data_IF_959080245100
#
_entry.id   IF_959080245100
#
_cell.length_a   1.000
_cell.length_b   1.000
_cell.length_c   1.000
_cell.angle_alpha   90.00
_cell.angle_beta   90.00
_cell.angle_gamma   90.00
#
_symmetry.space_group_name_H-M   'P 1'
#
loop_
_entity.id
_entity.type
_entity.pdbx_description
1 polymer ?
#
# COMPACT_ATOMS: atom_id res chain seq x y z
N UNK A 1 13.25 4.34 -9.90
CA UNK A 1 14.23 5.48 -10.02
C UNK A 1 13.56 7.07 -11.51
N UNK A 2 13.82 8.03 -10.83
CA UNK A 2 13.79 9.33 -11.31
C UNK A 2 14.84 10.10 -11.26
N UNK A 3 15.57 10.54 -12.95
CA UNK A 3 16.30 11.33 -13.21
C UNK A 3 15.87 12.48 -13.79
N UNK A 4 16.25 13.14 -13.03
CA UNK A 4 16.32 14.77 -13.68
C UNK A 4 17.24 15.38 -13.99
N UNK A 5 17.25 16.11 -15.45
CA UNK A 5 18.16 16.97 -15.33
C UNK A 5 17.89 18.48 -16.01
N UNK A 6 18.68 19.05 -16.14
CA UNK A 6 18.61 20.29 -16.26
C UNK A 6 19.28 21.86 -15.34
N UNK A 7 19.06 23.07 -15.69
CA UNK A 7 20.18 24.17 -14.76
C UNK A 7 18.88 24.86 -13.82
N UNK A 8 17.72 24.58 -13.60
CA UNK A 8 16.69 25.75 -13.44
C UNK A 8 16.34 24.98 -12.15
N UNK A 9 15.67 23.36 -12.09
CA UNK A 9 15.31 22.68 -11.03
C UNK A 9 16.04 22.18 -10.22
N UNK A 10 17.51 21.88 -10.50
CA UNK A 10 18.19 21.69 -8.98
C UNK A 10 18.49 23.05 -8.51
N UNK A 11 18.28 24.05 -8.39
CA UNK A 11 18.30 24.80 -7.43
C UNK A 11 17.48 25.63 -6.90
N UNK A 12 16.20 24.66 -6.67
CA UNK A 12 15.24 25.27 -6.31
C UNK A 12 14.66 24.82 -4.79
N UNK A 13 15.08 26.00 -3.42
CA UNK A 13 15.29 24.96 -2.12
C UNK A 13 14.19 24.25 -2.44
N UNK A 14 14.09 22.78 -1.29
CA UNK A 14 13.11 22.36 -1.50
C UNK A 14 13.06 20.80 -2.33
N UNK A 15 13.41 21.30 -3.54
CA UNK A 15 12.82 20.56 -4.25
C UNK A 15 13.84 18.93 -4.13
N UNK A 16 15.06 18.95 -4.02
CA UNK A 16 15.91 18.02 -3.74
C UNK A 16 14.99 16.68 -2.56
N UNK A 17 14.45 17.73 -1.57
CA UNK A 17 14.18 17.13 -0.06
C UNK A 17 12.69 16.74 -0.75
N UNK A 18 11.61 17.50 -1.55
CA UNK A 18 10.80 16.88 -1.78
C UNK A 18 11.32 15.06 -2.84
N UNK A 19 12.06 14.85 -3.48
CA UNK A 19 12.62 13.90 -4.42
C UNK A 19 12.94 13.12 -3.85
N UNK A 20 13.70 13.41 -2.07
CA UNK A 20 13.75 12.29 -1.57
C UNK A 20 12.97 11.54 -0.59
N UNK A 21 11.58 12.37 -0.13
CA UNK A 21 10.86 11.73 0.46
C UNK A 21 10.22 10.63 0.14
N UNK A 22 10.66 9.55 1.35
CA UNK A 22 9.98 8.04 1.30
C UNK A 22 8.37 8.10 2.29
N UNK A 23 7.22 7.68 1.59
CA UNK A 23 6.03 8.25 2.06
C UNK A 23 6.08 6.56 2.92
N UNK A 24 7.09 5.99 3.51
CA UNK A 24 7.14 4.85 4.50
C UNK A 24 7.66 5.28 5.49
N UNK A 25 7.75 4.26 6.94
CA UNK A 25 8.80 4.63 8.27
C UNK A 25 9.86 4.46 7.70
N UNK A 26 10.47 3.66 7.00
CA UNK A 26 11.68 3.21 6.84
C UNK A 26 12.31 4.08 5.46
N UNK A 27 13.19 4.92 5.96
CA UNK A 27 13.62 5.65 4.60
C UNK A 27 14.77 4.68 3.31
N UNK A 28 14.09 4.64 2.60
CA UNK A 28 14.64 3.70 1.29
C UNK A 28 14.63 4.23 0.51
N UNK A 29 14.81 5.61 0.55
CA UNK A 29 15.38 6.41 -0.50
C UNK A 29 16.69 6.60 -0.92
N UNK A 30 17.57 6.64 -1.58
CA UNK A 30 18.84 7.05 -1.84
C UNK A 30 18.87 8.45 -2.80
N UNK A 31 19.01 9.48 -2.55
CA UNK A 31 19.30 10.63 -3.75
C UNK A 31 20.51 10.92 -3.64
N UNK A 32 20.80 11.02 -4.94
CA UNK A 32 22.45 11.63 -5.06
C UNK A 32 22.45 12.76 -6.23
N UNK A 33 22.55 13.60 -6.18
CA UNK A 33 22.60 14.94 -6.73
C UNK A 33 23.90 15.55 -7.20
N UNK A 34 24.67 16.30 -8.08
CA UNK A 34 25.52 16.50 -8.87
C UNK A 34 25.78 17.60 -10.22
N UNK A 35 26.88 18.18 -10.30
CA UNK A 35 27.00 19.23 -11.52
C UNK A 35 27.98 18.40 -12.08
N UNK A 36 27.11 18.43 -13.93
CA UNK A 36 27.66 17.89 -14.96
C UNK A 36 28.33 19.30 -15.71
N UNK A 37 29.07 20.21 -15.10
CA UNK A 37 29.94 21.31 -15.62
C UNK A 37 29.43 22.40 -15.20
N UNK A 38 29.96 23.65 -15.28
CA UNK A 38 29.45 25.10 -15.39
C UNK A 38 27.81 25.38 -15.04
N UNK A 39 27.07 24.78 -15.79
CA UNK A 39 26.00 24.78 -16.53
C UNK A 39 24.80 24.05 -16.32
N UNK A 40 24.96 22.34 -15.75
CA UNK A 40 24.10 21.65 -15.90
C UNK A 40 24.26 20.63 -14.57
N UNK A 41 22.69 20.46 -13.93
CA UNK A 41 23.23 19.78 -12.63
C UNK A 41 22.03 18.15 -13.10
N UNK A 42 22.11 17.40 -12.13
CA UNK A 42 21.34 16.27 -11.93
C UNK A 42 21.28 16.01 -10.83
N UNK A 43 19.74 15.12 -10.56
CA UNK A 43 19.23 14.89 -9.60
C UNK A 43 19.19 13.16 -9.88
N UNK A 44 19.08 12.07 -8.71
CA UNK A 44 18.90 10.56 -9.19
C UNK A 44 18.15 10.53 -7.68
N UNK A 45 17.05 10.32 -7.59
CA UNK A 45 16.33 9.59 -6.66
C UNK A 45 16.08 7.91 -6.98
N UNK A 46 16.37 7.41 -5.91
CA UNK A 46 16.06 5.45 -6.33
C UNK A 46 15.45 5.33 -4.92
N UNK A 47 14.13 4.80 -4.98
CA UNK A 47 13.20 4.63 -3.74
C UNK A 47 13.18 3.35 -4.00
N UNK A 48 13.47 2.46 -2.77
CA UNK A 48 13.05 0.74 -3.07
C UNK A 48 11.49 0.76 -2.69
N UNK A 49 10.44 -0.12 -3.46
CA UNK A 49 9.24 0.47 -3.61
C UNK A 49 8.73 -1.38 -2.44
N UNK A 50 9.66 -2.32 -2.39
CA UNK A 50 9.46 -3.23 -1.87
C UNK A 50 11.28 -4.02 -1.40
N UNK A 51 10.58 -4.77 -0.04
CA UNK A 51 11.50 -4.72 0.83
C UNK A 51 10.78 -5.42 1.92
N UNK A 52 11.25 -7.27 2.17
CA UNK A 52 9.52 -8.21 3.20
C UNK A 52 11.15 -9.10 3.32
N UNK A 53 10.75 -9.21 4.63
CA UNK A 53 10.79 -10.69 5.09
C UNK A 53 9.81 -11.55 5.06
N UNK A 54 9.75 -12.16 4.87
CA UNK A 54 8.60 -13.75 5.24
C UNK A 54 9.14 -15.30 5.55
N UNK A 55 8.27 -15.50 6.96
CA UNK A 55 8.09 -16.80 7.32
C UNK A 55 7.09 -17.63 7.02
N UNK A 56 7.02 -18.57 6.54
CA UNK A 56 5.92 -19.58 6.60
C UNK A 56 5.64 -20.94 7.38
N UNK A 57 5.03 -21.19 8.21
CA UNK A 57 4.69 -21.53 9.30
C UNK A 57 3.35 -23.02 9.20
N UNK A 58 2.81 -23.97 8.34
CA UNK A 58 1.79 -24.88 7.82
C UNK A 58 0.72 -23.80 7.85
N UNK A 59 0.15 -23.09 8.24
CA UNK A 59 -1.22 -22.17 8.21
C UNK A 59 -1.04 -20.44 8.13
N UNK A 60 0.37 -20.28 9.17
CA UNK A 60 0.46 -19.40 9.45
C UNK A 60 1.72 -18.77 8.25
N UNK A 61 1.56 -17.40 7.88
CA UNK A 61 2.77 -16.95 7.56
C UNK A 61 2.66 -15.18 7.98
N UNK A 62 4.12 -14.93 8.11
CA UNK A 62 4.26 -13.50 8.91
C UNK A 62 5.10 -12.67 7.65
N UNK A 63 4.72 -11.82 7.44
CA UNK A 63 5.91 -10.89 6.55
C UNK A 63 5.91 -9.62 6.97
N UNK A 64 7.03 -9.60 7.24
CA UNK A 64 7.72 -8.04 7.75
C UNK A 64 8.37 -7.41 6.76
N UNK A 65 8.25 -5.96 6.79
CA UNK A 65 8.87 -5.12 5.71
C UNK A 65 7.99 -4.06 4.83
N UNK A 66 8.86 -4.19 3.89
CA UNK A 66 7.89 -2.85 2.78
C UNK A 66 7.44 -4.20 1.70
N UNK A 67 5.92 -3.77 2.01
CA UNK A 67 5.27 -5.10 1.46
C UNK A 67 3.92 -4.39 0.83
N UNK A 68 3.29 -4.92 -0.42
CA UNK A 68 1.78 -4.38 -0.71
C UNK A 68 0.86 -5.25 0.41
N UNK A 69 0.04 -4.54 0.71
CA UNK A 69 -1.42 -4.93 1.09
C UNK A 69 -2.26 -5.06 0.56
N UNK A 70 -2.99 -5.24 0.23
CA UNK A 70 -4.28 -4.98 -1.02
C UNK A 70 -5.36 -5.83 -0.45
N UNK A 71 -6.27 -5.38 0.05
CA UNK A 71 -8.27 -5.76 0.88
C UNK A 71 -9.14 -5.76 -0.56
N UNK A 72 -8.81 -4.90 -1.38
CA UNK A 72 -9.39 -4.43 -2.81
C UNK A 72 -9.94 -5.48 -3.14
N UNK A 73 -11.68 -5.51 -3.61
CA UNK A 73 -11.97 -6.53 -4.35
C UNK A 73 -12.01 -6.32 -5.90
N UNK A 74 -12.70 -5.06 -5.62
CA UNK A 74 -13.04 -4.08 -7.10
C UNK A 74 -11.80 -3.59 -8.43
N UNK A 75 -12.22 -3.76 -9.31
CA UNK A 75 -10.94 -3.03 -10.09
C UNK A 75 -11.18 -1.36 -10.39
N UNK A 76 -11.71 -0.93 -10.13
CA UNK A 76 -11.50 0.60 -10.47
C UNK A 76 -11.32 1.54 -8.80
N UNK A 77 -12.42 0.79 -7.95
CA UNK A 77 -12.12 1.86 -6.64
C UNK A 77 -12.47 0.75 -5.74
N UNK A 78 -11.31 0.78 -4.81
CA UNK A 78 -11.16 -0.08 -3.47
C UNK A 78 -11.27 0.50 -2.20
N UNK A 79 -12.24 0.93 -1.62
CA UNK A 79 -12.41 1.62 -0.70
C UNK A 79 -11.85 0.66 0.82
N UNK A 80 -11.70 -0.21 0.48
CA UNK A 80 -11.33 -1.69 1.26
C UNK A 80 -9.65 -1.64 1.16
N UNK A 81 -9.18 -1.05 0.73
CA UNK A 81 -7.69 -0.77 0.27
C UNK A 81 -7.49 0.42 1.35
N UNK A 82 -7.33 0.15 2.64
CA UNK A 82 -6.81 0.70 3.73
C UNK A 82 -5.28 1.29 4.04
N UNK A 83 -4.36 -0.03 3.53
CA UNK A 83 -3.22 0.08 3.87
C UNK A 83 -2.50 0.92 2.34
N UNK A 84 -2.88 0.71 1.52
CA UNK A 84 -2.32 1.75 0.65
C UNK A 84 -3.47 2.70 -0.78
N UNK A 85 -3.87 3.46 0.70
CA UNK A 85 -4.61 4.60 0.34
C UNK A 85 -4.25 6.19 -0.22
N UNK A 86 -4.25 6.26 -1.45
CA UNK A 86 -3.89 7.49 -2.70
C UNK A 86 -4.82 8.14 -2.43
N UNK A 87 -4.58 9.15 -2.93
CA UNK A 87 -5.11 10.48 -3.27
C UNK A 87 -5.67 10.19 -4.61
N UNK A 88 -6.82 10.39 -5.26
CA UNK A 88 -7.94 9.71 -6.40
C UNK A 88 -7.63 10.46 -7.27
N UNK A 89 -6.65 11.89 -7.16
CA UNK A 89 -6.17 12.72 -8.27
C UNK A 89 -4.68 12.24 -8.89
N UNK A 90 -4.13 11.10 -8.22
CA UNK A 90 -2.97 10.45 -8.73
C UNK A 90 -2.79 9.84 -9.53
N UNK A 91 -3.58 10.02 -10.80
CA UNK A 91 -3.79 8.64 -11.88
C UNK A 91 -2.53 8.19 -12.87
N UNK A 92 -1.60 8.63 -12.48
CA UNK A 92 -0.19 8.40 -13.18
C UNK A 92 0.91 7.57 -12.62
N UNK A 93 0.25 7.23 -11.51
CA UNK A 93 1.32 5.61 -10.98
C UNK A 93 0.64 4.21 -11.54
N UNK A 94 2.14 4.12 -12.74
CA UNK A 94 1.43 2.78 -12.82
C UNK A 94 1.34 1.09 -11.84
N UNK A 95 2.03 1.57 -10.86
CA UNK A 95 2.45 0.83 -9.84
C UNK A 95 2.28 1.23 -8.58
N UNK A 96 1.56 1.08 -7.11
CA UNK A 96 1.30 1.72 -5.73
C UNK A 96 2.14 1.03 -4.88
N UNK A 97 3.06 2.21 -4.30
CA UNK A 97 4.53 1.63 -3.73
C UNK A 97 3.80 0.67 -2.63
N UNK A 98 5.07 0.12 -1.78
CA UNK A 98 4.78 -0.83 -0.89
C UNK A 98 4.47 0.12 0.54
N UNK A 99 3.99 -0.56 1.55
CA UNK A 99 3.70 -0.17 3.45
C UNK A 99 5.04 -0.78 3.63
N UNK A 100 5.56 -0.07 4.87
CA UNK A 100 6.37 -0.63 5.96
C UNK A 100 5.41 -1.05 6.83
N UNK A 101 5.34 -2.52 6.92
CA UNK A 101 4.22 -3.36 7.46
C UNK A 101 4.65 -4.74 8.20
N UNK A 102 3.53 -4.83 9.39
CA UNK A 102 3.91 -5.97 9.92
C UNK A 102 2.32 -7.15 9.32
N UNK A 103 2.27 -8.19 8.76
CA UNK A 103 1.40 -8.85 8.30
C UNK A 103 1.33 -10.43 9.03
N UNK A 104 0.43 -10.81 9.70
CA UNK A 104 0.10 -12.02 9.92
C UNK A 104 -1.11 -12.45 9.08
N UNK A 105 -1.20 -13.59 8.26
CA UNK A 105 -2.10 -14.45 7.46
C UNK A 105 -2.10 -15.75 8.04
N UNK A 106 -3.26 -16.35 8.42
CA UNK A 106 -3.39 -17.23 8.45
C UNK A 106 -5.06 -18.03 7.71
N UNK A 107 -4.28 -19.27 7.60
CA UNK A 107 -5.67 -20.13 6.56
C UNK A 107 -6.67 -20.56 7.25
N UNK A 108 -7.73 -20.54 7.28
CA UNK A 108 -8.82 -21.31 8.49
C UNK A 108 -8.83 -22.62 7.33
N UNK A 109 -8.85 -22.02 6.21
CA UNK A 109 -9.41 -23.44 5.36
C UNK A 109 -9.14 -23.03 3.59
N UNK A 110 -9.58 -24.02 2.69
CA UNK A 110 -8.71 -23.92 1.36
C UNK A 110 -9.34 -22.37 0.72
N UNK A 111 -10.66 -22.09 1.13
CA UNK A 111 -11.14 -20.84 0.61
C UNK A 111 -10.94 -19.48 1.49
N UNK A 112 -10.40 -19.45 2.75
CA UNK A 112 -11.12 -19.09 4.11
C UNK A 112 -9.77 -18.28 4.52
N UNK A 113 -9.73 -16.73 5.10
CA UNK A 113 -8.18 -16.48 5.32
C UNK A 113 -8.47 -15.32 6.54
N UNK A 114 -8.06 -15.25 7.78
CA UNK A 114 -7.67 -14.46 8.13
C UNK A 114 -6.33 -13.50 8.15
N UNK A 115 -6.44 -12.28 7.98
CA UNK A 115 -5.27 -11.53 8.17
C UNK A 115 -5.42 -10.46 9.10
N UNK A 116 -4.08 -10.00 9.67
CA UNK A 116 -4.07 -8.54 10.57
C UNK A 116 -2.51 -8.15 10.17
N UNK A 117 -3.25 -6.48 9.88
CA UNK A 117 -1.68 -6.22 9.32
C UNK A 117 -1.73 -4.73 9.92
N UNK A 118 -0.62 -4.26 10.68
CA UNK A 118 -0.19 -2.84 10.97
C UNK A 118 1.01 -2.02 10.22
N UNK A 119 0.92 -1.16 10.03
CA UNK A 119 2.01 -0.03 8.83
C UNK A 119 2.15 1.39 9.73
N UNK A 120 3.08 1.71 9.86
CA UNK A 120 3.37 3.07 10.21
C UNK A 120 3.97 3.89 9.01
N UNK A 121 3.38 5.04 8.58
CA UNK A 121 3.95 6.21 7.71
C UNK A 121 4.67 6.73 8.22
N UNK A 122 5.13 7.37 7.10
CA UNK A 122 6.64 8.64 7.44
C UNK A 122 5.79 9.91 8.37
N UNK A 123 4.52 10.02 8.69
CA UNK A 123 4.05 11.05 9.41
C UNK A 123 3.93 10.47 11.49
N UNK A 124 4.41 8.97 10.94
CA UNK A 124 4.53 8.20 12.76
C UNK A 124 3.07 8.08 12.85
N UNK A 125 2.62 7.54 11.88
CA UNK A 125 0.88 7.46 12.39
C UNK A 125 0.34 5.63 11.80
N UNK A 126 -0.37 5.52 12.74
CA UNK A 126 -0.13 3.85 12.80
C UNK A 126 -1.21 4.03 11.86
N UNK A 127 -2.13 2.77 11.09
CA UNK A 127 -3.00 1.92 10.32
C UNK A 127 -2.55 0.64 11.08
N UNK A 128 -3.71 -0.70 11.62
CA UNK A 128 -4.00 -1.50 12.08
C UNK A 128 -5.57 -1.62 11.79
N UNK A 129 -5.52 -2.96 11.05
CA UNK A 129 -6.73 -3.64 11.11
C UNK A 129 -6.72 -5.50 10.75
N UNK A 130 -7.52 -6.13 10.92
CA UNK A 130 -7.93 -7.29 10.96
C UNK A 130 -8.90 -7.55 9.73
N UNK A 131 -8.62 -8.49 8.94
CA UNK A 131 -9.91 -8.82 7.50
C UNK A 131 -9.80 -10.34 7.75
N UNK A 132 -11.11 -10.96 7.28
CA UNK A 132 -11.14 -11.84 6.88
C UNK A 132 -12.12 -12.75 6.18
N UNK A 133 -11.44 -13.21 5.20
CA UNK A 133 -12.60 -13.85 3.92
C UNK A 133 -13.08 -15.16 3.82
N UNK A 134 -13.93 -15.37 3.55
CA UNK A 134 -14.26 -16.83 2.86
C UNK A 134 -14.97 -16.86 2.02
N UNK A 135 -15.31 -18.13 1.14
CA UNK A 135 -16.44 -18.69 0.19
C UNK A 135 -17.15 -19.36 0.66
N UNK A 136 -18.65 -18.73 0.39
CA UNK A 136 -20.02 -19.27 0.79
C UNK A 136 -20.83 -19.16 -0.52
N UNK A 137 -21.64 -20.19 -1.40
CA UNK A 137 -22.25 -19.94 -2.34
C UNK A 137 -21.83 -19.77 -3.50
N UNK A 138 -20.20 -19.79 -4.00
CA UNK A 138 -19.79 -19.29 -5.09
C UNK A 138 -19.17 -17.72 -4.88
N UNK A 139 -19.33 -17.09 -4.10
CA UNK A 139 -19.01 -16.00 -3.66
C UNK A 139 -17.92 -15.93 -2.20
N UNK A 140 -16.80 -14.96 -2.83
CA UNK A 140 -15.98 -14.93 -1.84
C UNK A 140 -16.57 -13.44 -1.32
N UNK A 141 -16.72 -13.42 0.22
CA UNK A 141 -17.44 -12.60 0.94
C UNK A 141 -15.73 -12.34 2.27
N UNK A 142 -16.07 -11.00 1.88
CA UNK A 142 -14.96 -10.42 3.35
C UNK A 142 -15.35 -9.16 4.18
N UNK A 143 -14.48 -9.43 4.70
CA UNK A 143 -14.96 -8.28 6.45
C UNK A 143 -13.57 -7.92 6.59
N UNK A 144 -13.95 -6.38 7.08
CA UNK A 144 -13.01 -5.95 7.68
C UNK A 144 -13.04 -4.82 8.68
N UNK A 145 -12.29 -4.62 10.22
CA UNK A 145 -12.11 -3.89 10.99
C UNK A 145 -11.03 -3.63 11.36
N UNK A 146 -10.84 -2.06 11.65
CA UNK A 146 -9.37 -1.74 12.15
C UNK A 146 -9.34 -0.02 12.32
N UNK A 147 -8.21 0.51 12.98
CA UNK A 147 -8.23 2.03 13.07
C UNK A 147 -7.40 2.32 12.11
N UNK A 148 -7.85 3.49 11.25
CA UNK A 148 -6.88 3.99 10.03
C UNK A 148 -6.28 5.30 10.37
N UNK A 149 -4.80 5.80 10.67
CA UNK A 149 -4.14 6.52 10.69
C UNK A 149 -4.20 6.69 12.17
N UNK A 150 -4.75 6.25 13.72
CA UNK A 150 -5.24 6.51 15.09
C UNK A 150 -5.88 7.39 15.17
N UNK A 151 -6.79 7.86 13.98
CA UNK A 151 -7.92 8.53 14.44
C UNK A 151 -9.18 7.96 14.16
N UNK A 152 -9.66 7.27 12.77
CA UNK A 152 -10.74 6.44 12.49
C UNK A 152 -10.76 5.33 12.48
N UNK A 153 -11.79 5.22 12.94
CA UNK A 153 -12.43 3.50 12.72
C UNK A 153 -12.94 3.22 11.98
N UNK A 154 -12.58 1.94 11.48
CA UNK A 154 -13.05 1.94 10.30
C UNK A 154 -13.60 -0.02 9.87
N UNK A 155 -14.71 0.20 9.04
CA UNK A 155 -15.73 -1.02 8.89
C UNK A 155 -15.49 -1.37 7.51
N UNK A 156 -15.62 -2.47 6.93
CA UNK A 156 -15.56 -2.84 5.36
C UNK A 156 -16.17 -3.85 4.94
N UNK A 157 -17.01 -4.24 4.33
CA UNK A 157 -16.86 -5.24 3.72
C UNK A 157 -17.16 -5.59 2.04
N UNK A 158 -16.73 -6.59 1.53
CA UNK A 158 -17.05 -6.87 0.26
C UNK A 158 -17.50 -8.02 -0.02
N UNK A 159 -17.77 -8.23 -1.55
CA UNK A 159 -18.40 -9.80 -2.13
C UNK A 159 -17.49 -9.48 -3.54
N UNK A 160 -17.56 -10.80 -3.74
CA UNK A 160 -16.96 -11.08 -5.56
C UNK A 160 -17.71 -12.52 -6.15
N UNK A 161 -18.62 -12.81 -6.68
CA UNK A 161 -18.60 -13.70 -7.66
C UNK A 161 -19.60 -13.66 -8.85
N UNK A 162 -19.99 -14.61 -9.23
CA UNK A 162 -20.72 -14.68 -10.88
C UNK A 162 -21.88 -15.12 -10.10
N UNK A 163 -22.81 -14.23 -10.72
CA UNK A 163 -24.63 -14.44 -11.31
C UNK A 163 -24.77 -15.21 -12.95
N UNK A 164 -24.70 -16.13 -12.96
CA UNK A 164 -24.65 -17.06 -14.05
C UNK A 164 -23.28 -16.60 -14.93
N UNK A 165 -23.18 -15.79 -16.00
CA UNK A 165 -22.07 -15.48 -16.72
C UNK A 165 -21.45 -14.15 -16.63
N UNK A 166 -22.41 -13.08 -15.36
CA UNK A 166 -22.17 -12.24 -15.07
C UNK A 166 -21.33 -12.07 -13.77
N UNK A 167 -20.22 -11.45 -14.09
CA UNK A 167 -19.25 -10.99 -12.41
C UNK A 167 -20.10 -9.91 -11.81
N UNK A 168 -19.96 -10.17 -11.12
CA UNK A 168 -21.02 -9.54 -9.95
C UNK A 168 -20.11 -9.19 -8.56
N UNK A 169 -19.82 -7.97 -8.58
CA UNK A 169 -18.63 -7.45 -7.09
C UNK A 169 -18.87 -6.24 -6.69
N UNK A 170 -18.51 -5.73 -5.41
CA UNK A 170 -18.90 -4.60 -4.65
C UNK A 170 -17.99 -4.74 -3.06
N UNK A 171 -17.75 -2.88 -3.20
CA UNK A 171 -17.34 -3.31 -1.44
C UNK A 171 -17.92 -1.85 -1.23
N UNK A 172 -17.96 -1.62 0.27
CA UNK A 172 -18.47 -1.12 1.20
C UNK A 172 -17.66 -0.60 2.28
N UNK A 173 -16.92 0.51 2.25
CA UNK A 173 -16.17 1.03 3.72
C UNK A 173 -16.75 2.12 4.54
N UNK A 174 -16.72 1.90 6.12
CA UNK A 174 -17.70 3.26 6.74
C UNK A 174 -16.43 3.84 7.44
N UNK A 175 -16.04 4.77 7.71
CA UNK A 175 -15.13 5.49 8.45
C UNK A 175 -15.64 7.09 9.21
N UNK A 176 -15.30 6.54 10.97
CA UNK A 176 -15.72 7.31 12.06
C UNK A 176 -14.44 8.19 12.75
#
# INVERSE_FOLDING_TARGET
>A
SRVITGNTLTNIPGYNEALGQDPGWMDLTLLRSGNLGSSSGYALATTLDRLWLQFSFDKLEITLGRQRINWGQTLVWNPNDIFNSYSYFEVDYPERPGSDALRFQYYTGNASTIEVAAKVDSSRRVTAAAYYRFNSLGFDIQFLGGIYQQEDLVLGTGWSGNLGPTSFRGEMSYFR
#
